data_IF_043921512145
#
_entry.id   IF_043921512145
#
_cell.length_a   1.000
_cell.length_b   1.000
_cell.length_c   1.000
_cell.angle_alpha   90.00
_cell.angle_beta   90.00
_cell.angle_gamma   90.00
#
_symmetry.space_group_name_H-M   'P 1'
#
loop_
_entity.id
_entity.type
_entity.pdbx_description
1 polymer ?
#
# COMPACT_ATOMS: atom_id res chain seq x y z
N UNK A 1 0.45 7.75 10.50
CA UNK A 1 0.79 7.99 8.89
C UNK A 1 -0.46 9.18 8.38
N UNK A 2 -0.21 10.05 7.70
CA UNK A 2 -1.28 10.53 7.03
C UNK A 2 -1.46 9.66 5.86
N UNK A 3 -2.99 9.45 5.88
CA UNK A 3 -3.27 8.75 4.71
C UNK A 3 -3.08 9.39 3.22
N UNK A 4 -2.24 8.55 2.50
CA UNK A 4 -1.84 9.14 0.73
C UNK A 4 -2.68 8.75 0.17
N UNK A 5 -3.54 7.88 0.07
CA UNK A 5 -4.36 6.61 -0.99
C UNK A 5 -5.76 6.80 -0.47
N UNK A 6 -6.49 6.97 -1.37
CA UNK A 6 -8.30 6.68 -1.01
C UNK A 6 -8.27 4.93 -1.16
N UNK A 7 -9.04 3.92 -0.41
CA UNK A 7 -9.36 2.91 -0.45
C UNK A 7 -9.39 1.94 -2.07
N UNK A 8 -9.73 2.80 -2.56
CA UNK A 8 -9.80 3.06 -4.47
C UNK A 8 -8.84 3.13 -5.19
N UNK A 9 -8.02 3.97 -4.74
CA UNK A 9 -6.63 3.95 -5.52
C UNK A 9 -5.58 2.73 -5.06
N UNK A 10 -6.00 2.44 -3.61
CA UNK A 10 -5.18 1.88 -3.25
C UNK A 10 -5.67 0.16 -3.89
N UNK A 11 -7.10 0.08 -4.09
CA UNK A 11 -7.04 -1.66 -4.87
C UNK A 11 -7.08 -1.29 -6.38
N UNK A 12 -6.77 -0.08 -7.01
CA UNK A 12 -6.25 0.12 -8.31
C UNK A 12 -4.92 -0.09 -8.47
N UNK A 13 -4.08 0.24 -7.53
CA UNK A 13 -2.56 -0.20 -7.38
C UNK A 13 -2.16 -1.20 -7.51
N UNK A 14 -3.06 -2.18 -6.14
CA UNK A 14 -2.75 -3.67 -6.10
C UNK A 14 -3.32 -3.90 -7.41
N UNK A 15 -4.31 -3.84 -7.97
CA UNK A 15 -4.58 -4.64 -9.16
C UNK A 15 -3.33 -4.97 -10.67
N UNK A 16 -2.78 -3.83 -10.20
CA UNK A 16 -1.80 -4.52 -11.19
C UNK A 16 -0.34 -5.10 -10.83
N UNK A 17 -0.72 -5.38 -9.81
CA UNK A 17 0.70 -6.38 -9.50
C UNK A 17 0.27 -7.48 -9.16
N UNK A 18 0.96 -8.44 -9.75
CA UNK A 18 0.50 -9.76 -9.26
C UNK A 18 0.73 -10.06 -8.17
N UNK A 19 0.11 -11.47 -7.88
CA UNK A 19 0.11 -12.08 -5.99
C UNK A 19 1.34 -12.57 -5.95
N UNK A 20 2.50 -13.04 -7.12
CA UNK A 20 3.63 -12.75 -6.28
C UNK A 20 4.39 -11.80 -6.13
N UNK A 21 4.46 -10.69 -6.75
CA UNK A 21 4.50 -9.67 -6.46
C UNK A 21 4.26 -9.00 -5.62
N UNK A 22 3.06 -9.40 -5.27
CA UNK A 22 2.18 -8.68 -4.17
C UNK A 22 1.29 -9.85 -3.28
N UNK A 23 1.39 -10.99 -2.76
CA UNK A 23 0.95 -11.82 -1.72
C UNK A 23 -0.13 -11.29 -0.85
N UNK A 24 -1.07 -12.11 -0.63
CA UNK A 24 -2.77 -11.69 -0.22
C UNK A 24 -2.05 -11.55 0.85
N UNK A 25 -1.09 -11.46 2.16
CA UNK A 25 -1.13 -11.69 3.08
C UNK A 25 -0.41 -10.15 3.36
N UNK A 26 0.60 -9.68 2.08
CA UNK A 26 1.66 -8.63 2.18
C UNK A 26 0.07 -7.16 1.62
N UNK A 27 -0.71 -7.88 1.16
CA UNK A 27 -2.24 -6.40 0.77
C UNK A 27 -2.57 -6.62 1.53
N UNK A 28 -3.25 -7.27 2.57
CA UNK A 28 -3.83 -7.24 3.27
C UNK A 28 -3.05 -6.27 4.76
N UNK A 29 -1.60 -6.80 5.10
CA UNK A 29 -1.21 -5.58 5.78
C UNK A 29 -1.16 -4.63 5.22
N UNK A 30 -0.41 -4.04 4.06
CA UNK A 30 -0.44 -2.52 3.66
C UNK A 30 -1.91 -1.78 3.36
N UNK A 31 -2.55 -2.57 3.29
CA UNK A 31 -4.09 -1.62 3.51
C UNK A 31 -4.45 -1.37 5.28
N UNK A 32 -4.16 -2.34 5.79
CA UNK A 32 -4.34 -1.85 7.45
C UNK A 32 -3.07 -1.01 7.80
N UNK A 33 -2.15 -0.65 7.09
CA UNK A 33 -1.09 0.04 7.78
C UNK A 33 -2.04 1.89 6.22
N UNK A 34 -2.04 1.94 5.75
CA UNK A 34 -2.47 2.80 4.78
C UNK A 34 -3.96 3.38 4.82
N UNK A 35 -5.18 2.60 4.80
CA UNK A 35 -6.48 2.73 5.21
C UNK A 35 -6.87 3.29 6.44
N UNK A 36 -6.12 2.22 7.06
CA UNK A 36 -7.04 1.65 8.69
C UNK A 36 -5.78 2.63 9.40
N UNK A 37 -4.93 3.30 9.25
CA UNK A 37 -3.83 3.46 9.98
C UNK A 37 -2.84 2.45 11.40
N UNK A 38 -3.18 1.20 11.08
CA UNK A 38 -2.12 0.79 12.20
C UNK A 38 -0.91 1.09 12.00
N UNK A 39 -0.06 0.71 13.21
CA UNK A 39 1.54 0.98 13.41
C UNK A 39 1.71 -0.19 12.06
N UNK A 40 3.17 -0.47 11.86
CA UNK A 40 3.74 -1.77 11.38
C UNK A 40 4.00 -2.80 12.36
N UNK A 41 4.15 -2.67 13.44
CA UNK A 41 3.86 -3.75 14.68
C UNK A 41 2.51 -4.64 14.75
N UNK A 42 1.29 -3.45 14.78
CA UNK A 42 0.20 -3.94 14.51
C UNK A 42 0.10 -4.88 13.42
N UNK A 43 0.10 -4.13 12.13
CA UNK A 43 0.11 -4.78 10.86
C UNK A 43 0.76 -6.39 11.14
N UNK A 44 1.79 -6.55 11.31
CA UNK A 44 2.92 -7.38 11.58
C UNK A 44 2.28 -8.64 12.37
N UNK A 45 1.85 -8.15 13.09
CA UNK A 45 0.93 -8.90 14.20
C UNK A 45 -0.32 -9.80 13.64
N UNK A 46 -1.09 -8.63 12.71
CA UNK A 46 -2.25 -9.95 12.42
C UNK A 46 -1.87 -10.28 11.48
N UNK A 47 -1.35 -10.10 10.55
CA UNK A 47 -0.61 -10.72 9.28
C UNK A 47 -0.02 -11.52 9.51
N UNK A 48 0.83 -11.64 10.12
CA UNK A 48 2.92 -12.64 10.29
C UNK A 48 3.11 -11.76 8.89
N UNK A 49 3.45 -10.57 8.31
CA UNK A 49 4.43 -9.78 7.52
C UNK A 49 4.99 -9.08 8.51
N UNK A 50 6.72 -9.54 8.07
CA UNK A 50 7.31 -8.70 8.42
C UNK A 50 7.66 -7.19 8.48
N UNK A 51 7.63 -6.39 9.18
CA UNK A 51 7.68 -4.74 9.20
C UNK A 51 8.30 -4.33 7.96
N UNK A 52 9.69 -5.20 7.40
CA UNK A 52 10.41 -4.78 6.62
C UNK A 52 9.47 -5.00 5.24
N UNK A 53 8.83 -5.96 5.30
CA UNK A 53 8.01 -6.66 4.05
C UNK A 53 6.28 -5.37 3.76
N UNK A 54 6.16 -5.03 4.70
CA UNK A 54 4.99 -3.96 4.91
C UNK A 54 6.00 -2.24 4.58
N UNK A 55 6.82 -2.27 5.53
CA UNK A 55 7.30 -0.90 4.87
C UNK A 55 7.90 -0.69 3.06
N UNK A 56 8.05 -1.98 2.50
CA UNK A 56 8.82 -2.00 1.40
C UNK A 56 7.37 -1.81 0.63
N UNK A 57 6.33 -2.53 0.93
CA UNK A 57 5.12 -2.58 0.12
C UNK A 57 4.32 -0.99 0.08
N UNK A 58 4.35 -0.62 1.38
CA UNK A 58 4.01 0.71 1.43
C UNK A 58 4.60 1.56 0.47
N UNK A 59 5.88 1.60 0.60
CA UNK A 59 6.96 2.62 -0.36
C UNK A 59 6.22 2.21 -1.63
N UNK A 60 6.63 1.49 -1.86
CA UNK A 60 6.30 0.48 -3.45
C UNK A 60 5.41 1.41 -4.06
N UNK A 61 3.85 1.26 -3.22
CA UNK A 61 2.90 1.88 -3.78
C UNK A 61 2.54 3.68 -3.61
N UNK A 62 3.59 3.83 -2.69
CA UNK A 62 3.72 5.51 -2.44
C UNK A 62 4.85 6.23 -3.46
N UNK A 63 5.72 5.50 -4.37
CA UNK A 63 6.23 5.86 -5.33
C UNK A 63 5.35 5.40 -6.99
N UNK A 64 4.41 4.29 -6.74
CA UNK A 64 3.41 4.53 -7.98
C UNK A 64 2.08 5.32 -8.25
N UNK A 65 1.69 5.68 -6.74
CA UNK A 65 0.65 6.51 -6.56
C UNK A 65 1.55 8.15 -7.10
N UNK A 66 2.78 8.56 -6.46
CA UNK A 66 3.57 9.57 -7.21
C UNK A 66 3.91 9.78 -8.76
N UNK A 67 4.03 8.82 -9.18
CA UNK A 67 4.27 8.51 -10.38
C UNK A 67 2.69 8.66 -11.07
N UNK A 68 2.50 7.88 -10.76
CA UNK A 68 0.52 7.80 -11.19
C UNK A 68 0.09 9.64 -11.36
N UNK A 69 0.13 10.54 -10.28
CA UNK A 69 -0.84 11.94 -9.96
C UNK A 69 0.57 12.49 -10.46
N UNK A 70 1.74 13.04 -11.41
CA UNK A 70 2.52 13.16 -12.28
C UNK A 70 2.15 13.13 -13.18
N UNK A 71 1.79 11.75 -13.53
CA UNK A 71 1.62 12.01 -15.31
C UNK A 71 0.43 11.85 -16.02
N UNK A 72 -0.49 11.67 -14.92
CA UNK A 72 -2.41 11.53 -14.94
C UNK A 72 -2.80 12.96 -13.97
N UNK A 73 -2.26 13.20 -12.88
CA UNK A 73 -3.14 13.98 -11.45
C UNK A 73 -2.84 15.52 -12.85
N UNK A 74 -3.22 15.61 -14.23
CA UNK A 74 -2.75 17.04 -14.60
C UNK A 74 -3.55 18.08 -13.88
N UNK A 75 -3.06 19.05 -13.44
CA UNK A 75 -3.95 20.19 -12.91
C UNK A 75 -5.36 20.23 -13.63
N UNK A 76 -6.13 20.18 -13.15
CA UNK A 76 -7.56 20.44 -13.19
C UNK A 76 -7.43 21.47 -12.51
#
# INVERSE_FOLDING_TARGET
MRQFLTERHLDALLSMYSERDFPNNTRKAVRLRIIHGHTYELAEFITGVSRRNIYNGVTKLKIAHDVMMKTYGGKG
#
